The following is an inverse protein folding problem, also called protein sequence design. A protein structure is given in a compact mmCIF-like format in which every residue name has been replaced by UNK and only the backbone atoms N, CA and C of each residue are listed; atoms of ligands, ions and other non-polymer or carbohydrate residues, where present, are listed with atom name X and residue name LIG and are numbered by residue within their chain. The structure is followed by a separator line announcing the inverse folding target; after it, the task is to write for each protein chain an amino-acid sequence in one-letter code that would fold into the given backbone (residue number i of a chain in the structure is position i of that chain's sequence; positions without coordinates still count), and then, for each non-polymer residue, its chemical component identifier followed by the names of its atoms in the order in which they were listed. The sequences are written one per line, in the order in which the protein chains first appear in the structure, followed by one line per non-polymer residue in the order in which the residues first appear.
data_IF_993673426674
#
_entry.id   IF_993673426674
#
_cell.length_a   1.000
_cell.length_b   1.000
_cell.length_c   1.000
_cell.angle_alpha   90.00
_cell.angle_beta   90.00
_cell.angle_gamma   90.00
#
_symmetry.space_group_name_H-M   'P 1'
#
loop_
_entity.id
_entity.type
_entity.pdbx_description
1 polymer ?
#
# COMPACT_ATOMS: atom_id res chain seq x y z
N UNK A 1 -5.48 -2.70 34.61
CA UNK A 1 -5.24 -3.05 33.34
C UNK A 1 -6.19 -3.44 32.48
N UNK A 2 -6.27 -2.54 31.18
CA UNK A 2 -7.25 -2.84 30.35
C UNK A 2 -6.63 -3.44 28.97
N UNK A 3 -6.76 -5.09 29.16
CA UNK A 3 -6.89 -5.78 27.95
C UNK A 3 -7.66 -5.75 26.87
N UNK A 4 -6.87 -5.53 25.78
CA UNK A 4 -7.47 -5.23 24.53
C UNK A 4 -7.63 -6.48 23.80
N UNK A 5 -9.50 -6.74 23.91
CA UNK A 5 -9.76 -7.88 23.43
C UNK A 5 -9.58 -7.73 21.65
N UNK A 6 -8.94 -8.31 21.19
CA UNK A 6 -8.83 -7.92 19.50
C UNK A 6 -9.92 -9.05 18.62
N UNK A 7 -10.60 -9.84 18.80
CA UNK A 7 -11.79 -10.08 18.24
C UNK A 7 -12.33 -9.36 18.58
N UNK A 8 -13.02 -8.53 19.75
CA UNK A 8 -13.83 -7.48 19.32
C UNK A 8 -13.60 -6.04 18.27
N UNK A 9 -12.41 -5.91 17.82
CA UNK A 9 -11.47 -5.29 16.64
C UNK A 9 -12.28 -4.91 15.66
N UNK A 10 -12.73 -3.93 14.47
CA UNK A 10 -12.76 -4.78 13.26
C UNK A 10 -11.47 -4.32 12.61
N UNK A 11 -11.53 -4.67 11.28
CA UNK A 11 -10.27 -3.87 10.25
C UNK A 11 -10.83 -2.74 9.80
N UNK A 12 -9.72 -1.84 9.78
CA UNK A 12 -9.67 -0.67 8.51
C UNK A 12 -9.46 -1.00 6.78
N UNK A 13 -10.85 -0.41 6.66
CA UNK A 13 -10.69 -0.64 5.16
C UNK A 13 -10.23 0.53 4.04
N UNK A 14 -8.94 -0.49 3.69
CA UNK A 14 -7.99 0.70 2.73
C UNK A 14 -7.49 0.40 1.12
N UNK A 15 -7.06 0.77 0.59
CA UNK A 15 -6.88 0.28 -0.96
C UNK A 15 -5.21 0.09 -1.09
N UNK A 16 -4.76 -1.02 -1.82
CA UNK A 16 -2.99 -0.56 -1.76
C UNK A 16 -2.89 -0.40 -3.47
N UNK A 17 -1.35 -0.12 -3.76
CA UNK A 17 -1.33 0.17 -5.25
C UNK A 17 -0.28 -0.38 -5.56
N UNK A 18 -0.14 -1.86 -6.54
CA UNK A 18 0.94 -2.08 -7.13
C UNK A 18 1.45 -1.33 -8.50
N UNK A 19 2.10 -0.17 -8.16
CA UNK A 19 2.63 0.38 -9.72
C UNK A 19 3.67 0.05 -10.59
N UNK A 20 3.40 -0.43 -11.60
CA UNK A 20 4.32 -1.19 -12.20
C UNK A 20 5.27 -0.52 -13.48
N UNK A 21 6.45 -0.49 -13.53
CA UNK A 21 6.93 0.51 -14.72
C UNK A 21 7.78 -0.52 -16.23
N UNK A 22 7.83 0.08 -17.25
CA UNK A 22 8.02 -0.47 -18.65
C UNK A 22 9.54 -2.28 -18.22
N UNK A 23 9.52 -2.10 -17.07
CA UNK A 23 10.54 -3.05 -17.25
C UNK A 23 9.83 -4.30 -16.25
N UNK A 24 8.76 -3.98 -15.50
CA UNK A 24 8.13 -5.43 -15.02
C UNK A 24 8.64 -4.85 -13.15
N UNK A 25 8.92 -3.87 -12.63
CA UNK A 25 9.23 -3.48 -11.12
C UNK A 25 8.26 -2.61 -11.30
N UNK A 26 8.42 -2.69 -9.33
CA UNK A 26 7.18 -2.27 -8.43
C UNK A 26 7.66 -1.44 -7.81
N UNK A 27 6.63 0.63 -8.01
CA UNK A 27 7.17 1.11 -7.25
C UNK A 27 7.08 0.93 -5.32
N UNK A 28 8.43 0.97 -4.97
CA UNK A 28 7.99 1.30 -3.45
C UNK A 28 8.78 2.53 -2.35
N UNK A 29 8.18 2.84 -1.51
CA UNK A 29 8.80 4.18 -0.74
C UNK A 29 9.44 3.96 0.63
N UNK A 30 10.10 4.68 1.13
CA UNK A 30 10.14 4.63 2.99
C UNK A 30 9.05 5.70 3.25
N UNK A 31 8.55 4.47 4.45
CA UNK A 31 7.85 6.26 5.02
C UNK A 31 8.71 7.17 6.04
N UNK A 32 8.20 8.13 5.82
CA UNK A 32 8.41 9.22 6.71
C UNK A 32 8.77 9.00 8.08
N UNK A 33 7.70 9.12 8.70
CA UNK A 33 7.24 8.72 10.10
C UNK A 33 7.36 7.21 10.77
N UNK A 34 8.70 6.55 9.97
CA UNK A 34 9.35 4.90 10.41
C UNK A 34 10.95 5.05 10.12
N UNK A 35 11.72 5.03 11.52
CA UNK A 35 12.93 4.87 11.56
C UNK A 35 13.55 3.80 10.99
N UNK A 36 12.98 2.83 10.43
CA UNK A 36 13.85 1.50 9.75
C UNK A 36 13.59 1.58 8.50
N UNK A 37 14.82 0.63 7.92
CA UNK A 37 14.69 1.05 6.32
C UNK A 37 13.70 -0.07 6.10
N UNK A 38 12.30 0.05 6.52
CA UNK A 38 11.26 -0.72 5.59
C UNK A 38 11.00 -0.12 4.50
N UNK A 39 10.59 -0.62 3.22
CA UNK A 39 10.10 -0.47 1.98
C UNK A 39 9.00 -0.41 1.77
N UNK A 40 7.52 -0.04 1.09
CA UNK A 40 6.46 -0.60 1.04
C UNK A 40 5.81 0.05 -0.26
N UNK A 41 4.75 -0.94 -1.13
CA UNK A 41 3.77 -0.10 -1.84
C UNK A 41 2.92 0.94 -1.13
N UNK A 42 2.47 2.01 -2.35
CA UNK A 42 1.82 3.09 -1.51
C UNK A 42 0.42 2.02 -1.27
N UNK A 43 -0.46 2.37 -0.02
CA UNK A 43 -1.49 2.50 0.55
C UNK A 43 -2.23 3.22 1.02
N UNK A 44 -3.58 3.40 0.66
CA UNK A 44 -4.47 4.72 1.56
C UNK A 44 -5.84 4.25 1.94
N UNK A 45 -6.53 4.87 2.92
CA UNK A 45 -7.85 5.19 3.24
C UNK A 45 -8.87 5.05 2.09
N UNK A 46 -10.31 4.56 2.49
CA UNK A 46 -11.33 4.99 1.72
C UNK A 46 -12.13 5.84 2.05
N UNK A 47 -12.38 6.80 1.47
CA UNK A 47 -13.67 8.01 2.02
C UNK A 47 -14.89 7.33 1.69
N UNK A 48 -15.35 7.95 2.73
CA UNK A 48 -16.75 7.66 2.27
C UNK A 48 -17.58 7.98 1.12
N UNK A 49 -18.25 7.24 0.78
CA UNK A 49 -18.77 6.93 -0.33
C UNK A 49 -18.45 6.83 -2.04
N UNK A 50 -16.75 6.33 -1.57
CA UNK A 50 -15.70 6.32 -2.53
C UNK A 50 -16.06 4.39 -2.99
N UNK A 51 -15.70 4.48 -4.16
CA UNK A 51 -15.37 2.86 -4.16
C UNK A 51 -13.91 2.73 -4.14
N UNK A 52 -13.53 1.39 -4.03
CA UNK A 52 -11.92 1.08 -3.22
C UNK A 52 -11.38 1.65 -4.84
N UNK A 53 -11.75 0.94 -6.28
CA UNK A 53 -11.11 1.66 -7.50
C UNK A 53 -10.93 3.28 -7.52
N UNK A 54 -11.90 3.90 -7.35
CA UNK A 54 -11.65 4.78 -7.20
C UNK A 54 -10.34 5.59 -6.35
N UNK A 55 -10.57 4.98 -4.89
CA UNK A 55 -9.71 5.61 -3.40
C UNK A 55 -8.29 5.28 -4.35
N UNK A 56 -8.46 3.98 -4.89
CA UNK A 56 -6.99 3.68 -4.87
C UNK A 56 -6.50 4.78 -6.07
N UNK A 57 -7.21 4.91 -7.24
CA UNK A 57 -6.45 6.14 -8.15
C UNK A 57 -6.14 7.35 -7.67
N UNK A 58 -6.98 8.21 -6.46
CA UNK A 58 -6.66 9.05 -5.75
C UNK A 58 -5.17 8.97 -4.68
N UNK A 59 -5.17 7.85 -3.66
CA UNK A 59 -4.39 8.01 -3.40
C UNK A 59 -2.80 7.43 -4.02
N UNK A 60 -3.01 6.54 -5.04
CA UNK A 60 -1.56 7.02 -6.15
C UNK A 60 -1.51 8.00 -6.11
N UNK A 61 -1.84 8.68 -6.92
CA UNK A 61 -1.82 10.64 -7.44
C UNK A 61 -1.08 11.17 -5.80
N UNK A 62 -1.93 10.72 -4.70
CA UNK A 62 -1.56 11.88 -3.30
C UNK A 62 0.14 11.51 -2.76
N UNK A 63 -0.03 10.04 -3.34
CA UNK A 63 1.52 9.57 -2.13
C UNK A 63 2.58 9.82 -3.36
N UNK A 64 2.44 9.52 -4.62
CA UNK A 64 3.42 9.56 -5.69
C UNK A 64 3.80 10.76 -6.44
N UNK A 65 2.60 11.79 -6.32
CA UNK A 65 2.79 13.03 -7.52
C UNK A 65 2.26 12.69 -8.98
N UNK A 66 1.55 11.54 -9.30
CA UNK A 66 1.48 10.82 -10.94
C UNK A 66 0.03 11.48 -11.07
N UNK A 67 0.14 12.00 -12.08
CA UNK A 67 -1.47 12.33 -12.59
C UNK A 67 -2.32 10.89 -13.32
N UNK A 68 -3.38 10.49 -12.97
CA UNK A 68 -3.95 9.33 -13.47
C UNK A 68 -4.25 9.13 -14.89
N UNK A 69 -3.71 9.87 -15.35
CA UNK A 69 -3.97 9.78 -17.18
C UNK A 69 -1.98 8.91 -17.82
N UNK A 70 -1.50 8.60 -16.60
CA UNK A 70 0.03 8.17 -16.34
C UNK A 70 0.06 7.20 -15.80
N UNK A 71 -1.37 6.75 -15.16
CA UNK A 71 -1.63 5.19 -14.54
C UNK A 71 -3.23 4.39 -15.39
N UNK A 72 -2.68 3.05 -16.08
CA UNK A 72 -3.33 2.33 -16.23
C UNK A 72 -3.98 1.27 -15.72
N UNK A 73 -5.17 1.23 -15.15
CA UNK A 73 -5.41 0.09 -14.54
C UNK A 73 -5.29 -1.34 -15.12
N UNK A 74 -4.71 -2.50 -14.25
CA UNK A 74 -4.58 -3.85 -15.37
C UNK A 74 -4.57 -4.92 -14.48
N UNK A 75 -5.12 -5.01 -13.30
CA UNK A 75 -5.48 -5.48 -12.90
C UNK A 75 -6.13 -5.39 -11.20
N UNK A 76 -6.53 -5.92 -10.45
CA UNK A 76 -7.11 -6.51 -9.08
C UNK A 76 -7.40 -7.40 -8.22
N UNK A 77 -7.16 -7.38 -7.05
CA UNK A 77 -7.82 -8.83 -6.14
C UNK A 77 -8.87 -8.51 -6.01
N UNK A 78 -9.49 -9.96 -6.25
CA UNK A 78 -10.36 -10.82 -5.92
C UNK A 78 -11.56 -10.23 -5.00
N UNK A 79 -10.57 -9.96 -3.81
CA UNK A 79 -11.59 -9.47 -2.39
C UNK A 79 -10.40 -8.84 -1.37
N UNK A 80 -11.12 -8.84 -0.47
CA UNK A 80 -10.03 -8.23 0.93
C UNK A 80 -9.32 -9.02 1.53
N UNK A 81 -8.04 -8.88 1.46
CA UNK A 81 -6.62 -8.96 1.91
C UNK A 81 -6.66 -8.33 3.66
N UNK A 82 -6.74 -8.92 4.31
CA UNK A 82 -6.09 -8.59 5.55
C UNK A 82 -5.29 -9.07 6.69
N UNK A 83 -4.44 -8.16 7.25
CA UNK A 83 -3.78 -8.19 8.49
C UNK A 83 -3.86 -7.69 9.58
N UNK A 84 -3.50 -8.43 10.85
CA UNK A 84 -3.51 -7.94 11.68
C UNK A 84 -2.11 -7.18 11.91
N UNK A 85 -2.02 -5.95 12.99
CA UNK A 85 -1.08 -4.81 13.66
C UNK A 85 -0.56 -6.03 14.59
N UNK A 86 1.25 -5.71 14.86
CA UNK A 86 0.93 -5.99 16.49
C UNK A 86 0.17 -5.63 17.26
N UNK A 87 -0.21 -6.16 18.58
CA UNK A 87 -0.75 -5.88 19.61
C UNK A 87 -0.31 -3.91 20.26
N UNK A 88 0.80 -4.42 20.67
CA UNK A 88 1.26 -3.49 21.58
C UNK A 88 1.08 -1.74 20.29
N UNK A 89 0.74 -2.11 19.10
CA UNK A 89 0.77 -0.94 17.96
C UNK A 89 -0.78 -0.36 18.15
N UNK A 90 -1.53 -0.98 18.49
CA UNK A 90 -2.86 -0.66 18.24
C UNK A 90 -3.60 0.51 18.97
N UNK A 91 -3.05 1.09 20.24
CA UNK A 91 -3.81 2.00 20.97
C UNK A 91 -2.90 3.08 20.45
N UNK A 92 -1.79 3.00 19.61
CA UNK A 92 -0.67 3.96 18.85
C UNK A 92 -1.42 4.66 17.54
N UNK A 93 -2.38 3.51 16.65
CA UNK A 93 -2.82 3.86 15.40
C UNK A 93 -4.54 4.04 15.41
N UNK A 94 -4.91 4.89 14.43
CA UNK A 94 -6.47 5.06 14.70
C UNK A 94 -6.88 5.59 15.62
N UNK A 95 -6.29 5.73 16.38
CA UNK A 95 -7.19 5.63 18.10
C UNK A 95 -7.61 4.32 18.64
N UNK A 96 -6.91 3.31 18.47
CA UNK A 96 -6.78 2.28 19.04
C UNK A 96 -8.41 1.34 18.80
N UNK A 97 -8.76 1.86 17.20
CA UNK A 97 -9.94 0.94 17.18
C UNK A 97 -10.25 0.36 16.05
N UNK A 98 -8.88 -0.40 15.64
CA UNK A 98 -9.23 -1.81 14.72
C UNK A 98 -7.40 -2.03 15.11
N UNK A 99 -7.75 -3.62 14.53
CA UNK A 99 -7.22 -4.51 14.61
C UNK A 99 -5.61 -4.58 14.25
N UNK A 100 -5.92 -4.09 12.65
CA UNK A 100 -5.70 -4.07 11.13
C UNK A 100 -5.97 -3.89 10.14
N UNK A 101 -5.80 -4.13 9.11
CA UNK A 101 -6.68 -3.52 7.81
C UNK A 101 -7.00 -4.77 6.85
N UNK A 102 -8.06 -4.30 6.28
CA UNK A 102 -8.40 -5.32 4.59
C UNK A 102 -8.30 -4.14 3.79
N UNK A 103 -7.43 -4.85 3.17
CA UNK A 103 -7.35 -4.49 1.69
C UNK A 103 -7.44 -4.96 0.19
N UNK A 104 -8.25 -4.24 -0.42
CA UNK A 104 -8.43 -4.71 -2.16
C UNK A 104 -6.38 -3.70 -2.34
N UNK A 105 -6.55 -4.59 -3.52
CA UNK A 105 -4.88 -4.00 -4.07
C UNK A 105 -5.39 -3.49 -5.31
N UNK A 106 -4.47 -2.82 -6.49
CA UNK A 106 -4.91 -2.83 -7.60
C UNK A 106 -3.27 -2.80 -8.33
N UNK A 107 -3.33 -3.22 -9.53
CA UNK A 107 -2.06 -2.92 -10.36
C UNK A 107 -2.57 -2.42 -11.41
N UNK A 108 -1.15 -1.33 -11.56
CA UNK A 108 -1.61 0.00 -12.53
C UNK A 108 0.37 -0.08 -13.08
N UNK A 109 -0.24 0.07 -14.78
CA UNK A 109 0.78 -0.37 -15.39
C UNK A 109 1.35 1.37 -15.34
N UNK A 110 2.37 2.11 -15.67
CA UNK A 110 2.80 3.25 -15.33
C UNK A 110 3.72 3.85 -16.62
N UNK A 111 2.44 4.75 -17.27
CA UNK A 111 2.48 5.36 -18.23
C UNK A 111 3.56 6.53 -18.59
N UNK A 112 4.17 6.83 -17.51
CA UNK A 112 5.32 8.31 -17.41
C UNK A 112 6.51 7.80 -17.11
N UNK A 113 7.35 9.02 -17.22
CA UNK A 113 8.78 8.66 -16.75
C UNK A 113 8.93 9.08 -15.21
N UNK A 114 10.37 8.64 -14.92
CA UNK A 114 10.50 9.10 -13.52
C UNK A 114 10.13 10.72 -13.03
N UNK A 115 10.58 10.73 -13.93
CA UNK A 115 10.42 12.76 -13.73
C UNK A 115 9.06 13.18 -13.58
N UNK A 116 8.16 12.31 -13.50
CA UNK A 116 6.59 12.49 -13.46
C UNK A 116 6.15 12.17 -11.78
N UNK A 117 7.27 11.38 -11.42
CA UNK A 117 7.02 11.00 -9.97
C UNK A 117 7.57 12.00 -8.91
N UNK A 118 6.75 12.51 -8.04
CA UNK A 118 6.80 13.74 -7.20
C UNK A 118 6.66 13.32 -6.14
N UNK A 119 7.45 12.54 -5.17
CA UNK A 119 6.94 12.47 -3.42
C UNK A 119 7.10 13.26 -2.22
N UNK A 120 7.14 14.25 -2.85
CA UNK A 120 7.20 15.70 -1.99
C UNK A 120 6.03 16.41 -2.35
N UNK A 121 4.82 15.42 -2.33
CA UNK A 121 2.80 15.82 -2.19
C UNK A 121 2.57 17.01 -0.84
N UNK A 122 1.31 17.23 -0.89
CA UNK A 122 0.93 18.53 0.03
C UNK A 122 1.25 17.40 1.62
N UNK A 123 0.98 16.11 1.51
CA UNK A 123 0.86 15.43 1.95
C UNK A 123 2.12 14.31 2.45
N UNK A 124 2.77 14.16 2.44
CA UNK A 124 3.93 13.58 2.15
C UNK A 124 4.27 12.14 3.00
N UNK A 125 4.25 11.37 2.21
CA UNK A 125 3.67 9.44 3.00
C UNK A 125 5.68 9.07 3.07
N UNK A 126 6.34 9.39 1.54
CA UNK A 126 7.72 8.76 1.48
C UNK A 126 8.81 9.93 1.44
N UNK A 127 9.86 9.58 2.09
CA UNK A 127 11.22 10.39 2.25
C UNK A 127 12.03 9.24 0.87
N UNK A 128 11.78 8.65 0.46
CA UNK A 128 12.72 7.93 -0.66
C UNK A 128 11.45 7.23 -1.67
N UNK A 129 11.87 7.46 -2.63
CA UNK A 129 11.35 6.11 -3.67
C UNK A 129 12.30 5.28 -4.65
N UNK A 130 11.62 4.00 -5.04
CA UNK A 130 12.42 3.15 -5.91
C UNK A 130 11.91 2.30 -6.68
N UNK A 131 12.12 2.16 -7.67
CA UNK A 131 11.81 0.54 -8.38
C UNK A 131 12.48 -0.57 -7.78
N UNK A 132 11.41 -1.45 -7.35
CA UNK A 132 12.30 -2.58 -6.82
C UNK A 132 11.92 -3.78 -7.29
N UNK A 133 11.84 -4.97 -7.11
CA UNK A 133 11.78 -6.55 -7.86
C UNK A 133 10.60 -7.06 -6.64
N UNK A 134 9.73 -8.25 -6.97
CA UNK A 134 9.04 -8.36 -5.79
C UNK A 134 9.79 -9.19 -4.92
N UNK A 135 10.81 -10.02 -4.61
CA UNK A 135 11.46 -10.46 -4.07
C UNK A 135 12.18 -9.18 -3.23
N UNK A 136 12.94 -7.88 -3.57
CA UNK A 136 14.02 -7.27 -3.10
C UNK A 136 12.19 -6.63 -1.97
N UNK A 137 11.23 -5.98 -2.45
CA UNK A 137 10.13 -5.72 -1.77
C UNK A 137 9.74 -6.39 -0.57
N UNK A 138 9.67 -7.92 -0.95
CA UNK A 138 9.17 -8.86 0.36
C UNK A 138 10.58 -9.01 1.45
N UNK A 139 11.51 -8.88 1.28
CA UNK A 139 12.91 -8.96 1.58
C UNK A 139 12.76 -7.87 2.49
N UNK A 140 11.90 -6.52 2.18
CA UNK A 140 12.08 -5.03 3.17
C UNK A 140 11.12 -4.50 3.27
N UNK A 141 9.75 -5.02 3.35
CA UNK A 141 8.63 -4.99 4.10
C UNK A 141 8.68 -5.28 5.33
N UNK A 142 8.05 -4.45 6.33
CA UNK A 142 8.12 -5.25 7.83
C UNK A 142 7.72 -6.38 8.13
N UNK A 143 8.10 -7.19 9.21
CA UNK A 143 7.26 -8.33 8.92
C UNK A 143 6.16 -8.28 9.25
N UNK A 144 5.46 -7.63 9.48
CA UNK A 144 3.81 -8.45 10.00
C UNK A 144 3.08 -7.89 8.76
N UNK A 145 3.46 -7.60 7.27
CA UNK A 145 2.89 -7.24 6.01
C UNK A 145 3.31 -8.29 5.49
N UNK A 146 4.69 -8.92 5.05
CA UNK A 146 4.79 -10.13 4.56
C UNK A 146 4.03 -10.96 3.80
N UNK A 147 3.30 -11.57 4.84
CA UNK A 147 1.98 -12.41 4.82
C UNK A 147 0.94 -11.90 3.50
N UNK A 148 0.45 -10.61 3.71
CA UNK A 148 -0.04 -9.79 3.03
C UNK A 148 0.08 -9.50 0.89
N UNK A 149 1.60 -9.04 1.62
CA UNK A 149 2.16 -8.87 0.36
C UNK A 149 2.28 -10.43 -0.60
N UNK A 150 2.59 -10.94 0.12
CA UNK A 150 2.89 -12.71 -0.53
C UNK A 150 1.49 -13.06 -1.07
N UNK A 151 0.66 -12.76 -0.38
CA UNK A 151 -0.96 -12.91 -1.00
C UNK A 151 -1.25 -12.36 -2.17
N UNK A 152 -1.20 -10.90 -2.62
CA UNK A 152 -1.00 -9.97 -3.20
C UNK A 152 -0.74 -10.12 -4.56
N UNK A 153 0.76 -10.69 -4.01
CA UNK A 153 1.55 -11.36 -5.53
C UNK A 153 1.41 -12.68 -5.86
N UNK A 154 0.57 -13.67 -5.01
CA UNK A 154 -0.39 -14.46 -5.65
C UNK A 154 -1.35 -14.46 -6.64
N UNK A 155 -1.92 -13.77 -6.50
CA UNK A 155 -2.92 -13.35 -7.50
C UNK A 155 -2.50 -12.04 -8.70
N UNK A 156 -1.61 -11.57 -8.24
CA UNK A 156 -1.17 -10.15 -9.40
C UNK A 156 0.39 -9.79 -9.61
N UNK A 157 0.83 -11.18 -9.82
CA UNK A 157 2.50 -11.51 -9.68
C UNK A 157 2.68 -11.64 -10.85
N UNK A 158 1.77 -12.23 -11.41
CA UNK A 158 2.43 -12.44 -12.95
C UNK A 158 2.32 -11.04 -14.19
N UNK A 159 1.70 -10.09 -13.29
CA UNK A 159 2.04 -9.01 -14.12
C UNK A 159 3.44 -8.16 -13.48
N UNK A 160 3.98 -8.52 -12.92
CA UNK A 160 5.56 -8.31 -12.33
C UNK A 160 6.86 -9.14 -12.77
N UNK A 161 8.02 -8.61 -13.21
CA UNK A 161 8.97 -9.78 -13.37
C UNK A 161 10.00 -9.76 -12.34
#
# INVERSE_FOLDING_TARGET
MNVIDVSKLKYRKNVGMVLINAKGHIFAGKRIDNNTDAWQMPQGGIDEGETPETAAFRELSEETGIHFSRARLIGATAGWLSYDIPVELIPQLWNGQFRGQKQKWFAFEFLGKDSDINIATEEPEFSEWAWKSKNDLLSSIVPFKVEVYQKVFLELGHLVK
#
